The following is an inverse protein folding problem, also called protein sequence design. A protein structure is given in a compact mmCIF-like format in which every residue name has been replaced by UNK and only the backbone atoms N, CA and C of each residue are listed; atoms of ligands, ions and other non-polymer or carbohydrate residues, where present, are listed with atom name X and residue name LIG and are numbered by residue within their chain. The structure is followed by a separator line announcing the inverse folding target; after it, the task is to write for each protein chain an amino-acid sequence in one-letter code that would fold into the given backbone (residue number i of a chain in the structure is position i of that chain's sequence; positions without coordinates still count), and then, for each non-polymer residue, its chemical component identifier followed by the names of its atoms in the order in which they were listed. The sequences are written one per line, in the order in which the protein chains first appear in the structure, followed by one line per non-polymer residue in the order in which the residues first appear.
data_IF_289110863457
#
_entry.id   IF_289110863457
#
_cell.length_a   1.000
_cell.length_b   1.000
_cell.length_c   1.000
_cell.angle_alpha   90.00
_cell.angle_beta   90.00
_cell.angle_gamma   90.00
#
_symmetry.space_group_name_H-M   'P 1'
#
loop_
_entity.id
_entity.type
_entity.pdbx_description
1 polymer ?
#
# COMPACT_ATOMS: atom_id res chain seq x y z
N UNK A 1 -0.83 -2.05 -2.51
CA UNK A 1 -0.60 -3.04 -3.00
C UNK A 1 0.87 -2.83 -3.87
N UNK A 2 1.87 -3.40 -3.80
CA UNK A 2 3.32 -3.32 -3.72
C UNK A 2 3.93 -4.12 -5.12
N UNK A 3 2.81 -5.31 -5.16
CA UNK A 3 2.93 -5.96 -6.18
C UNK A 3 1.21 -5.68 -6.68
N UNK A 4 1.24 -5.10 -7.97
CA UNK A 4 0.20 -4.86 -8.83
C UNK A 4 0.40 -5.72 -9.87
N UNK A 5 -1.34 -6.35 -9.87
CA UNK A 5 -1.74 -7.03 -11.39
C UNK A 5 -2.81 -6.55 -12.36
N UNK A 6 -2.89 -6.31 -13.20
CA UNK A 6 -4.02 -5.76 -14.34
C UNK A 6 -3.76 -5.87 -15.54
N UNK A 7 -4.67 -4.89 -15.94
CA UNK A 7 -4.20 -4.89 -17.30
C UNK A 7 -4.42 -2.90 -17.50
N UNK A 8 -3.26 -2.66 -18.87
CA UNK A 8 -3.23 -1.81 -19.33
C UNK A 8 -4.31 -1.17 -20.07
N UNK A 9 -5.11 -0.71 -20.02
CA UNK A 9 -6.57 0.25 -20.58
C UNK A 9 -6.00 1.29 -21.70
N UNK A 10 -5.92 1.12 -22.66
CA UNK A 10 -5.46 2.34 -23.65
C UNK A 10 -6.40 3.83 -23.40
N UNK A 11 -7.98 3.14 -23.25
CA UNK A 11 -9.18 3.64 -23.01
C UNK A 11 -9.48 4.58 -21.69
N UNK A 12 -8.57 3.94 -20.54
CA UNK A 12 -8.71 4.52 -19.29
C UNK A 12 -7.63 5.30 -19.48
N UNK A 13 -6.21 5.50 -19.90
CA UNK A 13 -5.37 6.61 -20.07
C UNK A 13 -5.48 7.35 -20.83
N UNK A 14 -6.25 7.55 -21.99
CA UNK A 14 -7.03 8.60 -22.27
C UNK A 14 -7.93 9.38 -21.31
N UNK A 15 -8.77 8.26 -20.98
CA UNK A 15 -10.03 9.22 -20.11
C UNK A 15 -9.34 10.05 -18.92
N UNK A 16 -8.44 9.06 -18.19
CA UNK A 16 -8.06 9.74 -17.11
C UNK A 16 -6.62 10.02 -17.13
N UNK A 17 -5.78 10.74 -18.09
CA UNK A 17 -4.21 10.41 -18.34
C UNK A 17 -3.61 10.66 -16.80
N UNK A 18 -4.09 11.52 -16.11
CA UNK A 18 -3.52 12.11 -15.25
C UNK A 18 -3.58 11.10 -13.83
N UNK A 19 -4.29 10.34 -14.26
CA UNK A 19 -4.66 9.24 -12.81
C UNK A 19 -3.24 8.17 -12.73
N UNK A 20 -2.70 8.04 -11.40
CA UNK A 20 -1.44 7.14 -11.55
C UNK A 20 -2.29 6.00 -11.58
N UNK A 21 -0.72 5.02 -12.19
CA UNK A 21 -1.20 3.38 -12.11
C UNK A 21 -0.86 2.78 -10.26
N UNK A 22 0.03 3.67 -10.06
CA UNK A 22 0.90 3.19 -8.61
C UNK A 22 1.20 4.42 -8.30
N UNK A 23 1.54 4.71 -6.55
CA UNK A 23 2.23 5.09 -5.83
C UNK A 23 3.08 4.92 -4.90
N UNK A 24 4.14 4.87 -4.57
CA UNK A 24 5.21 4.34 -3.58
C UNK A 24 6.19 4.86 -2.98
N UNK A 25 6.71 5.14 -2.17
CA UNK A 25 7.91 5.64 -1.67
C UNK A 25 9.02 5.06 -1.35
N UNK A 26 9.79 5.80 -2.33
CA UNK A 26 11.18 5.31 -2.04
C UNK A 26 12.04 5.42 -1.34
N UNK A 27 12.90 5.09 -0.97
CA UNK A 27 14.07 5.33 -0.29
C UNK A 27 15.57 4.56 -0.30
N UNK A 28 16.74 5.23 0.00
CA UNK A 28 17.55 4.23 -0.41
C UNK A 28 18.48 4.50 -1.43
N UNK A 29 19.75 3.69 -1.95
CA UNK A 29 20.16 3.27 -3.23
C UNK A 29 20.07 2.19 -3.42
N UNK A 30 19.55 2.00 -4.78
CA UNK A 30 19.19 0.67 -5.52
C UNK A 30 17.45 0.44 -5.37
N UNK A 31 16.16 1.00 -5.13
CA UNK A 31 15.17 1.05 -4.96
C UNK A 31 14.82 0.49 -6.91
N UNK A 32 14.07 -0.63 -6.58
CA UNK A 32 13.50 -1.20 -8.28
C UNK A 32 12.16 -1.07 -8.29
N UNK A 33 11.69 -0.87 -9.54
CA UNK A 33 10.25 -1.16 -10.18
C UNK A 33 10.60 -2.27 -11.65
N UNK A 34 10.04 -3.67 -10.85
CA UNK A 34 10.32 -4.33 -11.61
C UNK A 34 8.82 -4.84 -11.94
N UNK A 35 8.60 -4.48 -13.60
CA UNK A 35 7.33 -5.23 -14.54
C UNK A 35 7.59 -6.22 -15.74
N UNK A 36 6.93 -7.25 -15.19
CA UNK A 36 6.41 -8.42 -16.07
C UNK A 36 5.16 -8.19 -16.73
N UNK A 37 5.39 -8.42 -18.29
CA UNK A 37 4.18 -8.23 -19.52
C UNK A 37 4.35 -9.90 -19.75
N UNK A 38 2.54 -10.31 -19.82
CA UNK A 38 2.15 -11.62 -20.39
C UNK A 38 2.41 -11.51 -22.04
N UNK A 39 1.49 -10.37 -22.40
CA UNK A 39 1.61 -9.91 -24.16
C UNK A 39 2.53 -8.76 -24.70
N UNK A 40 3.61 -8.99 -24.40
CA UNK A 40 4.73 -8.22 -24.83
C UNK A 40 4.75 -7.77 -26.15
N UNK A 41 4.04 -8.16 -27.38
CA UNK A 41 3.88 -7.86 -28.93
C UNK A 41 2.76 -6.78 -28.42
N UNK A 42 1.72 -6.88 -28.10
CA UNK A 42 0.22 -5.56 -27.71
C UNK A 42 1.28 -4.50 -26.99
N UNK A 43 1.97 -4.72 -26.33
CA UNK A 43 2.88 -3.31 -25.45
C UNK A 43 3.39 -2.54 -26.38
N UNK A 44 4.77 -3.16 -27.18
CA UNK A 44 5.56 -3.00 -28.05
C UNK A 44 4.34 -2.18 -29.50
N UNK A 45 3.56 -2.65 -29.87
CA UNK A 45 2.56 -2.47 -31.07
C UNK A 45 1.66 -0.66 -30.39
N UNK A 46 1.63 -0.71 -29.25
CA UNK A 46 1.13 0.25 -28.26
C UNK A 46 2.45 1.76 -28.20
N UNK A 47 3.36 1.26 -28.34
CA UNK A 47 4.81 1.66 -27.57
C UNK A 47 4.75 2.29 -26.12
N UNK A 48 3.92 1.19 -25.42
CA UNK A 48 3.97 1.55 -24.30
C UNK A 48 4.94 1.57 -23.34
N UNK A 49 4.89 2.78 -22.47
CA UNK A 49 5.90 3.45 -21.43
C UNK A 49 5.09 3.60 -20.16
N UNK A 50 5.98 3.18 -19.02
CA UNK A 50 5.56 3.74 -17.55
C UNK A 50 6.66 5.51 -17.40
N UNK A 51 6.38 6.13 -17.18
CA UNK A 51 6.32 6.95 -16.81
C UNK A 51 6.66 7.62 -15.15
N UNK A 52 7.58 7.78 -14.69
CA UNK A 52 7.81 7.81 -13.05
C UNK A 52 8.15 9.35 -12.98
N UNK A 53 6.49 9.77 -11.54
CA UNK A 53 7.07 11.53 -11.60
C UNK A 53 7.18 11.40 -10.05
N UNK A 54 8.19 12.36 -9.28
CA UNK A 54 8.64 12.24 -8.25
C UNK A 54 7.37 13.31 -7.48
N UNK A 55 6.73 13.26 -6.27
CA UNK A 55 5.55 13.99 -6.14
C UNK A 55 5.61 14.94 -6.05
N UNK A 56 7.01 15.99 -5.46
CA UNK A 56 6.88 17.19 -5.74
C UNK A 56 6.84 17.88 -7.09
N UNK A 57 7.50 17.19 -8.28
CA UNK A 57 8.01 17.31 -9.39
C UNK A 57 6.18 17.47 -10.30
N UNK A 58 5.63 16.28 -9.88
CA UNK A 58 4.35 15.66 -10.31
C UNK A 58 3.14 17.20 -9.84
N UNK A 59 3.25 17.89 -8.39
CA UNK A 59 2.64 18.46 -8.04
C UNK A 59 3.04 20.27 -8.73
N UNK A 60 4.29 20.34 -8.68
CA UNK A 60 4.78 21.45 -9.83
C UNK A 60 4.05 21.75 -10.95
N UNK A 61 3.62 20.34 -11.58
CA UNK A 61 3.38 20.03 -12.98
C UNK A 61 1.97 20.48 -13.21
N UNK A 62 1.20 19.61 -11.73
CA UNK A 62 -0.03 19.86 -11.88
C UNK A 62 -0.77 21.26 -11.68
N UNK A 63 0.32 21.86 -10.48
CA UNK A 63 -0.51 23.36 -10.50
C UNK A 63 0.66 24.62 -11.33
N UNK A 64 1.03 23.77 -12.25
CA UNK A 64 1.38 25.02 -13.49
C UNK A 64 0.31 25.75 -13.85
N UNK A 65 0.57 26.94 -14.10
CA UNK A 65 -0.32 27.94 -14.69
C UNK A 65 -0.79 27.67 -16.51
N UNK A 66 0.57 26.90 -16.55
CA UNK A 66 1.13 26.96 -18.10
C UNK A 66 0.41 26.01 -18.76
N UNK A 67 -0.55 25.95 -20.02
CA UNK A 67 -1.02 24.47 -20.44
C UNK A 67 -0.03 23.99 -21.24
N UNK A 68 0.75 22.58 -20.94
CA UNK A 68 1.46 22.27 -21.25
C UNK A 68 0.45 20.82 -21.79
N UNK A 69 0.99 21.05 -23.08
CA UNK A 69 0.19 19.49 -23.77
C UNK A 69 0.71 18.49 -23.16
N UNK A 70 -0.54 17.31 -23.69
CA UNK A 70 -0.29 16.06 -22.98
C UNK A 70 1.00 15.36 -23.01
N UNK A 71 1.68 15.07 -24.31
CA UNK A 71 2.71 14.82 -24.43
C UNK A 71 4.40 15.88 -23.71
N UNK A 72 3.57 17.11 -23.86
CA UNK A 72 4.89 17.70 -23.04
C UNK A 72 4.75 17.19 -21.16
N UNK A 73 3.99 17.48 -21.01
CA UNK A 73 3.72 16.91 -19.56
C UNK A 73 4.30 15.52 -19.24
N UNK A 74 3.77 14.52 -19.93
CA UNK A 74 4.91 13.13 -19.58
C UNK A 74 6.57 13.11 -19.94
N UNK A 75 6.66 14.30 -21.17
CA UNK A 75 7.93 14.53 -21.47
C UNK A 75 9.31 15.02 -20.16
N UNK A 76 8.47 15.92 -18.97
CA UNK A 76 9.05 16.19 -18.00
C UNK A 76 8.93 14.86 -16.42
N UNK A 77 8.76 13.48 -16.83
CA UNK A 77 9.02 12.46 -16.36
C UNK A 77 10.25 12.31 -15.86
N UNK A 78 10.68 12.22 -14.12
CA UNK A 78 12.04 11.98 -14.37
C UNK A 78 12.61 10.41 -14.72
N UNK A 79 11.83 9.77 -14.71
CA UNK A 79 12.47 8.56 -15.20
C UNK A 79 11.07 7.71 -16.38
N UNK A 80 11.67 6.99 -17.14
CA UNK A 80 10.69 6.43 -18.46
C UNK A 80 11.33 4.93 -18.70
N UNK A 81 10.61 4.72 -18.92
CA UNK A 81 10.65 3.01 -18.89
C UNK A 81 9.98 2.41 -20.50
N UNK A 82 10.47 1.86 -21.34
CA UNK A 82 9.97 1.56 -22.42
C UNK A 82 9.46 0.24 -22.17
N UNK A 83 8.45 -0.18 -22.49
CA UNK A 83 7.55 -1.56 -22.00
C UNK A 83 7.84 -2.61 -23.54
N UNK A 84 8.87 -2.94 -23.86
CA UNK A 84 9.47 -4.12 -24.84
C UNK A 84 9.63 -5.32 -24.53
N UNK A 85 10.00 -5.59 -23.25
CA UNK A 85 10.58 -7.23 -22.80
C UNK A 85 9.70 -7.82 -21.57
N UNK A 86 9.63 -9.19 -21.41
CA UNK A 86 8.52 -10.24 -21.04
C UNK A 86 8.86 -9.81 -19.39
N UNK A 87 9.99 -9.29 -19.05
CA UNK A 87 10.20 -8.83 -17.85
C UNK A 87 11.63 -7.68 -17.90
N UNK A 88 11.63 -6.56 -17.10
CA UNK A 88 12.19 -5.39 -17.05
C UNK A 88 12.25 -4.61 -15.58
N UNK A 89 13.82 -4.27 -15.22
CA UNK A 89 13.63 -3.77 -14.28
C UNK A 89 13.81 -1.89 -14.48
N UNK A 90 13.44 -1.26 -13.93
CA UNK A 90 13.74 0.14 -13.63
C UNK A 90 14.49 0.85 -12.05
N UNK A 91 15.73 1.02 -12.11
CA UNK A 91 16.16 1.46 -10.87
C UNK A 91 16.11 2.43 -10.43
N UNK A 92 15.95 2.98 -9.71
CA UNK A 92 15.73 4.34 -8.89
C UNK A 92 16.28 4.78 -7.77
N UNK A 93 17.35 5.17 -8.54
CA UNK A 93 18.95 5.45 -7.34
C UNK A 93 19.17 7.12 -7.08
N UNK A 94 19.86 7.01 -6.09
CA UNK A 94 19.97 8.37 -5.10
C UNK A 94 19.09 9.15 -4.39
N UNK A 95 18.42 8.31 -3.28
CA UNK A 95 17.19 8.75 -2.95
C UNK A 95 17.84 9.15 -1.48
N UNK A 96 18.36 10.32 -1.43
CA UNK A 96 18.74 11.01 0.03
C UNK A 96 17.73 10.70 1.25
N UNK A 97 16.49 10.82 0.47
CA UNK A 97 15.13 11.20 1.99
C UNK A 97 13.86 10.34 1.16
N UNK A 98 13.52 9.77 2.24
CA UNK A 98 11.94 8.87 1.46
C UNK A 98 11.34 10.06 0.85
N UNK A 99 10.93 9.81 -0.82
CA UNK A 99 10.18 10.33 -1.52
C UNK A 99 9.36 9.25 -2.27
N UNK A 100 7.70 9.89 -2.24
CA UNK A 100 6.85 9.40 -3.29
C UNK A 100 6.99 9.34 -4.51
N UNK A 101 6.89 8.18 -5.44
CA UNK A 101 6.76 8.67 -7.01
C UNK A 101 5.61 7.57 -7.14
N UNK A 102 4.95 8.33 -8.30
CA UNK A 102 3.96 8.18 -9.36
C UNK A 102 4.50 7.41 -10.48
N UNK A 103 4.16 6.24 -10.84
CA UNK A 103 4.41 5.61 -11.49
C UNK A 103 2.23 5.80 -12.33
N UNK A 104 2.86 6.33 -13.83
CA UNK A 104 1.72 6.38 -14.97
C UNK A 104 1.99 5.62 -16.20
N UNK A 105 0.84 4.75 -16.71
CA UNK A 105 1.25 4.88 -18.03
C UNK A 105 0.47 5.32 -19.21
N UNK A 106 1.83 5.23 -20.23
CA UNK A 106 1.75 6.19 -21.21
C UNK A 106 1.45 5.00 -22.81
N UNK A 107 0.82 5.46 -23.84
CA UNK A 107 0.84 4.60 -25.22
C UNK A 107 0.71 5.38 -25.89
N UNK A 108 0.75 4.82 -27.26
CA UNK A 108 0.55 5.98 -28.19
C UNK A 108 -1.06 6.36 -28.27
N UNK A 109 -1.88 6.42 -27.97
CA UNK A 109 -2.90 6.56 -27.77
C UNK A 109 -3.84 7.51 -26.82
N UNK A 110 -2.81 7.60 -25.84
CA UNK A 110 -3.23 8.30 -24.51
C UNK A 110 -3.64 9.87 -25.00
N UNK A 111 -2.64 10.66 -25.63
CA UNK A 111 -2.48 11.60 -26.04
C UNK A 111 -2.93 11.87 -27.55
N UNK A 112 -3.17 10.73 -28.53
CA UNK A 112 -3.85 11.52 -29.86
C UNK A 112 -5.76 10.71 -29.66
N UNK A 113 -5.83 11.47 -30.61
CA UNK A 113 -7.48 11.76 -30.77
C UNK A 113 -8.17 10.74 -31.53
N UNK A 114 -7.02 9.91 -32.78
CA UNK A 114 -7.29 8.74 -33.32
C UNK A 114 -7.54 7.66 -32.51
N UNK A 115 -8.12 6.87 -31.90
CA UNK A 115 -8.26 5.89 -30.81
C UNK A 115 -8.95 4.28 -31.42
N UNK A 116 -8.07 3.51 -31.90
CA UNK A 116 -8.52 2.58 -32.31
C UNK A 116 -8.64 2.08 -30.84
N UNK A 117 -9.77 0.89 -30.32
CA UNK A 117 -9.85 0.12 -29.62
C UNK A 117 -9.11 -1.19 -29.83
N UNK A 118 -8.11 -1.70 -28.76
CA UNK A 118 -6.88 -2.21 -28.64
C UNK A 118 -6.89 -2.66 -27.27
N UNK A 119 -6.69 -3.98 -27.29
CA UNK A 119 -6.23 -5.29 -26.51
C UNK A 119 -5.60 -4.96 -25.15
N UNK A 120 -5.88 -4.73 -24.33
CA UNK A 120 -5.30 -4.32 -22.55
C UNK A 120 -3.76 -5.00 -22.72
N UNK A 121 -2.90 -4.32 -22.22
CA UNK A 121 -1.58 -4.58 -21.70
C UNK A 121 -1.54 -5.55 -20.85
N UNK A 122 -1.46 -6.61 -20.38
CA UNK A 122 -1.01 -7.40 -19.39
C UNK A 122 -0.31 -7.24 -18.54
N UNK A 123 -0.37 -6.82 -17.14
CA UNK A 123 0.83 -6.48 -16.46
C UNK A 123 0.89 -7.27 -14.93
N UNK A 124 2.15 -7.57 -14.24
CA UNK A 124 2.68 -7.47 -12.94
C UNK A 124 3.48 -6.55 -12.59
N UNK A 125 3.72 -6.12 -11.86
CA UNK A 125 4.49 -4.81 -11.33
C UNK A 125 4.98 -4.83 -9.81
N UNK A 126 5.86 -4.90 -9.45
CA UNK A 126 6.54 -5.12 -8.32
C UNK A 126 7.16 -3.89 -7.45
N UNK A 127 6.95 -3.60 -7.08
CA UNK A 127 7.67 -2.06 -6.49
C UNK A 127 8.77 -2.45 -5.44
N UNK A 128 10.05 -2.51 -5.17
CA UNK A 128 10.58 -3.23 -3.66
C UNK A 128 11.74 -1.40 -3.63
N UNK A 129 12.29 -1.77 -2.12
CA UNK A 129 12.90 -0.96 -1.62
C UNK A 129 14.34 -1.63 -1.82
N UNK A 130 15.86 -0.96 -0.83
CA UNK A 130 16.53 -2.02 -0.22
C UNK A 130 16.34 -2.38 1.15
N UNK A 131 16.84 -3.14 1.35
CA UNK A 131 16.81 -3.88 2.69
C UNK A 131 17.94 -3.53 3.20
N UNK A 132 18.37 -3.95 4.55
CA UNK A 132 19.05 -4.29 5.60
C UNK A 132 20.37 -4.12 4.97
N UNK A 133 20.25 -5.46 3.99
CA UNK A 133 21.58 -5.20 3.55
C UNK A 133 21.99 -4.72 1.92
N UNK A 134 20.86 -3.54 1.59
CA UNK A 134 21.19 -2.86 0.29
C UNK A 134 20.33 -4.01 -1.12
N UNK A 135 19.74 -4.97 -0.39
CA UNK A 135 19.09 -5.50 -1.94
C UNK A 135 18.14 -5.59 -2.02
N UNK A 136 17.61 -4.79 -3.63
CA UNK A 136 15.73 -4.69 -3.95
C UNK A 136 14.89 -5.85 -3.08
N UNK A 137 14.82 -5.86 -2.22
CA UNK A 137 14.02 -7.49 -1.47
C UNK A 137 12.52 -6.88 -0.94
N UNK A 138 12.59 -5.40 -0.80
CA UNK A 138 12.07 -4.81 0.92
C UNK A 138 10.74 -4.61 -0.11
N UNK A 139 9.71 -5.44 0.26
CA UNK A 139 8.04 -4.69 -0.61
C UNK A 139 7.43 -3.01 0.10
N UNK A 140 8.29 -3.33 2.05
CA UNK A 140 7.95 -2.05 2.69
C UNK A 140 7.95 -1.05 2.02
N UNK A 141 7.04 0.23 1.53
CA UNK A 141 7.45 1.91 1.43
C UNK A 141 7.74 2.53 2.35
N UNK A 142 8.71 3.71 2.42
CA UNK A 142 9.05 4.10 3.86
C UNK A 142 8.12 4.27 4.71
N UNK A 143 7.38 5.31 4.18
CA UNK A 143 6.14 5.29 5.45
C UNK A 143 5.39 3.76 6.02
N UNK A 144 5.54 2.65 5.02
CA UNK A 144 5.24 1.28 5.88
C UNK A 144 5.81 0.17 6.90
N UNK A 145 7.03 0.95 6.88
CA UNK A 145 8.61 0.58 7.12
C UNK A 145 8.43 0.23 8.56
N UNK A 146 8.74 -0.16 9.24
CA UNK A 146 8.64 -1.05 10.46
C UNK A 146 7.51 -0.91 11.17
N UNK A 147 6.07 -1.39 10.47
CA UNK A 147 4.58 -1.63 10.96
C UNK A 147 4.63 -3.16 11.04
N UNK A 148 5.49 -4.13 10.49
CA UNK A 148 5.15 -4.75 10.76
C UNK A 148 6.31 -5.64 12.33
N UNK A 149 7.27 -5.15 12.62
CA UNK A 149 7.84 -5.16 13.76
C UNK A 149 7.34 -4.57 14.43
N UNK A 150 6.26 -3.01 14.49
CA UNK A 150 5.28 -2.56 15.76
C UNK A 150 4.62 -3.62 15.77
N UNK A 151 3.46 -4.09 14.81
CA UNK A 151 2.94 -5.35 15.30
C UNK A 151 3.10 -6.44 16.17
N UNK A 152 4.17 -7.16 16.18
CA UNK A 152 4.73 -8.35 15.89
C UNK A 152 4.98 -7.88 18.03
N UNK A 153 5.60 -6.73 18.22
CA UNK A 153 6.36 -6.37 19.35
C UNK A 153 4.89 -6.21 20.12
N UNK A 154 3.91 -5.55 19.51
CA UNK A 154 2.57 -5.15 20.17
C UNK A 154 2.25 -6.57 20.63
N UNK A 155 1.73 -6.89 19.76
CA UNK A 155 1.13 -8.57 19.80
C UNK A 155 2.35 -9.53 21.25
N UNK A 156 3.49 -9.27 20.84
CA UNK A 156 3.79 -9.98 22.22
C UNK A 156 3.86 -9.18 23.44
N UNK A 157 3.33 -8.33 23.69
CA UNK A 157 2.90 -7.10 24.55
C UNK A 157 1.43 -8.03 24.94
N UNK A 158 0.70 -7.91 24.66
CA UNK A 158 -0.94 -8.51 25.04
C UNK A 158 -0.76 -9.69 25.35
N UNK A 159 0.56 -10.55 24.74
CA UNK A 159 0.37 -11.82 25.48
C UNK A 159 1.27 -12.06 26.74
N UNK A 160 2.23 -11.52 26.65
CA UNK A 160 3.13 -11.23 28.18
C UNK A 160 2.36 -10.58 28.73
N UNK A 161 1.21 -10.08 29.07
CA UNK A 161 0.34 -9.05 29.94
C UNK A 161 -1.06 -10.35 29.90
N UNK A 162 -1.60 -10.73 29.08
CA UNK A 162 -2.05 -11.58 29.77
C UNK A 162 -1.97 -12.75 30.50
N UNK A 163 -0.58 -13.83 29.89
CA UNK A 163 0.17 -14.62 30.75
C UNK A 163 0.17 -14.00 32.36
N UNK A 164 0.74 -12.44 32.33
CA UNK A 164 0.72 -12.22 34.07
C UNK A 164 -0.74 -12.36 34.77
N UNK A 165 -1.38 -11.52 33.86
CA UNK A 165 -3.12 -11.27 34.53
C UNK A 165 -4.24 -12.07 34.37
N UNK A 166 -4.15 -13.11 34.16
CA UNK A 166 -5.37 -13.71 33.17
C UNK A 166 -5.82 -14.52 34.68
N UNK A 167 -4.69 -14.99 35.30
CA UNK A 167 -5.75 -15.58 36.73
C UNK A 167 -6.23 -14.74 37.88
N UNK A 168 -5.25 -13.10 37.81
CA UNK A 168 -6.02 -12.14 38.51
C UNK A 168 -7.61 -11.56 37.89
N UNK A 169 -7.54 -11.27 36.36
CA UNK A 169 -8.48 -10.39 36.26
C UNK A 169 -9.62 -11.84 36.08
N UNK A 170 -9.66 -13.19 36.04
CA UNK A 170 -10.44 -14.04 35.82
C UNK A 170 -11.32 -14.33 37.36
N UNK A 171 -10.10 -14.37 38.50
CA UNK A 171 -10.91 -14.42 39.74
C UNK A 171 -11.47 -12.87 39.90
N UNK A 172 -11.08 -11.51 39.50
CA UNK A 172 -11.99 -10.20 40.22
C UNK A 172 -13.27 -10.40 39.15
N UNK A 173 -13.27 -10.67 38.07
CA UNK A 173 -14.53 -11.67 37.04
C UNK A 173 -15.45 -12.03 38.07
N UNK A 174 -15.14 -13.17 38.31
CA UNK A 174 -15.97 -14.04 39.08
C UNK A 174 -16.54 -13.56 40.31
N UNK A 175 -16.05 -12.24 40.98
CA UNK A 175 -16.40 -12.05 42.31
C UNK A 175 -17.30 -10.74 42.33
N UNK A 176 -18.02 -10.74 40.89
CA UNK A 176 -18.73 -9.49 40.81
C UNK A 176 -19.22 -8.50 42.22
N UNK A 177 -18.13 -7.58 41.91
CA UNK A 177 -17.79 -6.22 42.71
C UNK A 177 -18.72 -5.34 42.01
N UNK A 178 -18.92 -4.11 42.75
CA UNK A 178 -19.70 -3.30 41.85
C UNK A 178 -18.86 -2.29 40.37
N UNK A 179 -17.39 -2.64 40.41
CA UNK A 179 -17.05 -2.48 39.09
C UNK A 179 -17.21 -3.40 38.07
N UNK A 180 -17.83 -4.68 38.21
CA UNK A 180 -17.65 -5.52 37.33
C UNK A 180 -17.98 -5.16 36.05
N UNK A 181 -19.48 -4.85 36.24
CA UNK A 181 -19.79 -4.22 34.30
C UNK A 181 -18.66 -3.33 33.82
N UNK A 182 -17.84 -2.73 34.20
CA UNK A 182 -16.77 -2.15 33.76
C UNK A 182 -15.56 -2.88 33.27
N UNK A 183 -15.31 -3.61 34.09
CA UNK A 183 -13.93 -4.48 33.78
C UNK A 183 -14.28 -5.69 33.11
N UNK A 184 -15.37 -5.91 32.53
CA UNK A 184 -15.93 -6.91 31.01
C UNK A 184 -15.92 -6.24 30.60
N UNK A 185 -16.50 -4.63 29.97
CA UNK A 185 -16.37 -4.15 28.87
C UNK A 185 -14.52 -3.98 28.26
N UNK A 186 -14.18 -3.48 29.50
CA UNK A 186 -12.29 -3.42 29.18
C UNK A 186 -12.06 -4.60 28.69
N UNK A 187 -12.36 -5.65 29.29
CA UNK A 187 -11.82 -6.93 28.37
C UNK A 187 -11.63 -7.34 27.29
N UNK A 188 -13.32 -7.20 26.79
CA UNK A 188 -13.67 -7.33 25.39
C UNK A 188 -13.07 -6.38 24.87
N UNK A 189 -13.06 -5.12 25.11
CA UNK A 189 -12.02 -3.81 24.54
C UNK A 189 -10.46 -4.55 24.22
N UNK A 190 -9.94 -4.84 25.42
CA UNK A 190 -9.01 -4.97 25.10
C UNK A 190 -8.86 -6.75 24.21
N UNK A 191 -9.24 -7.57 24.25
CA UNK A 191 -9.61 -9.06 23.42
C UNK A 191 -9.41 -8.61 21.91
N UNK A 192 -10.84 -7.47 21.74
CA UNK A 192 -10.19 -7.17 20.37
C UNK A 192 -9.68 -5.96 20.22
N UNK A 193 -9.16 -5.49 20.81
CA UNK A 193 -7.89 -4.87 20.03
C UNK A 193 -6.68 -5.87 19.76
N UNK A 194 -6.08 -6.44 20.91
CA UNK A 194 -5.54 -8.17 20.52
C UNK A 194 -5.52 -8.42 19.43
N UNK A 195 -6.76 -8.76 19.22
CA UNK A 195 -7.61 -9.96 17.81
C UNK A 195 -6.99 -8.79 16.26
N UNK A 196 -7.32 -7.50 17.20
CA UNK A 196 -7.23 -6.52 15.60
C UNK A 196 -5.79 -6.37 15.24
N UNK A 197 -4.83 -6.17 16.40
CA UNK A 197 -2.92 -6.28 16.17
C UNK A 197 -2.68 -7.91 15.89
N UNK A 198 -3.08 -9.01 16.14
CA UNK A 198 -2.78 -9.79 15.26
C UNK A 198 -3.48 -10.16 14.03
N UNK A 199 -4.59 -9.75 13.58
CA UNK A 199 -4.85 -9.61 12.17
C UNK A 199 -3.93 -8.80 11.31
N UNK A 200 -3.72 -7.42 11.73
CA UNK A 200 -2.18 -6.80 11.48
C UNK A 200 -1.08 -7.39 10.96
N UNK A 201 -0.53 -7.92 12.43
CA UNK A 201 0.43 -8.46 12.03
C UNK A 201 -0.07 -9.93 11.02
N UNK A 202 -0.28 -10.37 10.70
CA UNK A 202 -0.90 -11.33 9.55
C UNK A 202 -0.77 -10.64 8.78
N UNK A 203 -1.21 -9.79 8.30
CA UNK A 203 -1.45 -9.32 7.20
C UNK A 203 -0.19 -8.79 6.65
N UNK A 204 0.83 -8.02 7.50
CA UNK A 204 2.13 -7.47 7.60
C UNK A 204 2.93 -8.20 7.26
N UNK A 205 2.29 -9.61 7.53
CA UNK A 205 3.57 -10.75 7.66
C UNK A 205 3.57 -11.67 6.51
N UNK A 206 2.31 -11.62 5.71
CA UNK A 206 2.12 -11.60 4.72
C UNK A 206 2.94 -10.90 3.26
N UNK A 207 2.31 -9.43 3.98
CA UNK A 207 2.68 -7.93 2.63
C UNK A 207 4.21 -7.97 2.44
N UNK A 208 5.13 -8.50 3.69
CA UNK A 208 6.72 -8.14 3.90
C UNK A 208 6.70 -9.40 2.45
N UNK A 209 6.05 -10.46 2.32
CA UNK A 209 6.81 -11.49 1.39
C UNK A 209 6.07 -11.41 -0.26
N UNK A 210 5.17 -10.98 -0.19
CA UNK A 210 4.60 -10.69 -1.55
C UNK A 210 4.10 -9.53 -2.07
N UNK A 211 3.93 -8.15 -1.02
CA UNK A 211 3.81 -6.92 -1.52
C UNK A 211 1.89 -6.95 -1.47
N UNK A 212 1.59 -7.85 -1.44
CA UNK A 212 0.07 -7.85 -1.40
C UNK A 212 -0.78 -7.79 -0.66
N UNK A 213 0.14 -8.93 0.82
CA UNK A 213 -0.83 -9.08 2.25
C UNK A 213 -1.98 -10.20 2.47
N UNK A 214 -2.20 -9.97 3.14
CA UNK A 214 -3.68 -10.77 3.75
C UNK A 214 -5.09 -9.44 3.62
N UNK A 215 -5.45 -8.76 2.68
CA UNK A 215 -6.64 -7.91 2.59
C UNK A 215 -7.87 -8.25 3.24
N UNK A 216 -8.26 -9.76 3.24
CA UNK A 216 -9.48 -10.17 4.78
C UNK A 216 -8.48 -9.78 5.88
N UNK A 217 -7.02 -10.08 6.13
CA UNK A 217 -7.26 -9.84 7.64
C UNK A 217 -6.67 -8.40 8.03
N UNK A 218 -6.84 -7.56 6.65
CA UNK A 218 -6.17 -5.96 6.86
C UNK A 218 -8.05 -5.62 7.54
N UNK A 219 -8.74 -6.13 6.71
CA UNK A 219 -9.98 -5.41 6.83
C UNK A 219 -10.93 -5.98 8.26
N UNK A 220 -10.72 -7.07 8.49
CA UNK A 220 -10.60 -8.07 10.03
C UNK A 220 -10.26 -7.03 11.38
N UNK A 221 -9.16 -6.44 10.63
CA UNK A 221 -8.10 -5.44 11.98
C UNK A 221 -8.78 -4.31 12.08
N UNK A 222 -9.48 -3.48 11.22
CA UNK A 222 -9.89 -2.13 10.89
C UNK A 222 -11.57 -2.34 11.36
N UNK A 223 -12.23 -3.22 11.21
CA UNK A 223 -13.55 -4.04 11.76
C UNK A 223 -13.49 -4.27 13.13
N UNK A 224 -12.83 -4.57 13.69
CA UNK A 224 -12.28 -4.83 14.54
C UNK A 224 -12.23 -3.71 16.00
N UNK A 225 -11.11 -2.85 15.30
CA UNK A 225 -10.96 -1.34 15.65
C UNK A 225 -12.29 -0.54 15.98
N UNK A 226 -13.36 -0.41 14.74
CA UNK A 226 -14.20 0.17 14.57
C UNK A 226 -15.13 0.05 16.05
N UNK A 227 -15.65 -1.53 16.32
CA UNK A 227 -16.10 -1.93 16.99
C UNK A 227 -15.65 -1.75 18.66
N UNK A 228 -14.43 -1.27 18.35
CA UNK A 228 -13.80 -0.94 19.94
C UNK A 228 -13.94 0.72 20.37
N UNK A 229 -14.16 1.74 19.01
CA UNK A 229 -14.58 3.19 19.40
C UNK A 229 -15.86 3.49 19.29
N UNK A 230 -16.72 2.61 19.25
CA UNK A 230 -18.20 2.73 19.52
C UNK A 230 -18.39 2.06 21.25
N UNK A 231 -17.88 0.90 21.73
CA UNK A 231 -18.06 0.12 22.57
C UNK A 231 -18.13 1.49 24.10
N UNK A 232 -17.35 2.07 24.43
CA UNK A 232 -17.71 3.51 25.62
C UNK A 232 -18.48 3.91 25.15
N UNK A 233 -18.92 4.85 23.89
CA UNK A 233 -20.23 5.27 24.08
C UNK A 233 -21.49 4.72 23.91
N UNK A 234 -21.63 3.61 23.62
CA UNK A 234 -22.59 2.79 23.93
C UNK A 234 -22.53 2.18 25.96
N UNK A 235 -21.68 2.63 26.24
CA UNK A 235 -21.80 2.00 27.91
C UNK A 235 -22.38 2.95 28.38
N UNK A 236 -22.12 4.57 27.93
CA UNK A 236 -22.51 5.73 28.35
C UNK A 236 -23.64 6.21 28.28
N UNK A 237 -24.06 5.70 27.36
CA UNK A 237 -25.89 5.92 26.76
C UNK A 237 -26.32 4.77 27.67
N UNK A 238 -25.83 3.22 28.18
CA UNK A 238 -26.61 2.87 29.01
C UNK A 238 -26.61 3.01 30.49
N UNK A 239 -26.01 4.09 30.65
CA UNK A 239 -25.45 4.99 31.94
C UNK A 239 -26.17 5.51 32.19
N UNK A 240 -26.85 6.45 31.43
CA UNK A 240 -28.06 7.66 31.41
C UNK A 240 -29.01 6.89 31.39
#
# INVERSE_FOLDING_TARGET
GKTLRGGFASAAARREPWRPVASFQFYGDHAVLCVRIKNVAVAVAKSARLHLFQAQEWQKLENSVQDHSCSEKFSKAQLTMTVNHTEQNLTVSQIPYPETWYVFYVDKFTCEENYSESEDVQFEMVLLNPDAEGNPLDHFSAGESGLHEFFFLLVLAYFITACIYAQSLWQTIRKRGPMHGVLKVLTIALLLQAGSAFANYLHFSSYSRDGIGAPFMGSLAELLVDFIKELPILYLLKAL
#
